data_IF_684888548052
#
_entry.id   IF_684888548052
#
_cell.length_a   1.000
_cell.length_b   1.000
_cell.length_c   1.000
_cell.angle_alpha   90.00
_cell.angle_beta   90.00
_cell.angle_gamma   90.00
#
_symmetry.space_group_name_H-M   'P 1'
#
loop_
_entity.id
_entity.type
_entity.pdbx_description
1 polymer ?
#
# COMPACT_ATOMS: atom_id res chain seq x y z
N UNK A 1 -3.80 -34.12 -18.61
CA UNK A 1 -4.76 -34.74 -18.68
C UNK A 1 -5.22 -34.90 -20.16
N UNK A 2 -4.55 -34.37 -21.43
CA UNK A 2 -4.59 -34.65 -22.50
C UNK A 2 -3.38 -35.79 -23.10
N UNK A 3 -2.65 -35.53 -22.46
CA UNK A 3 -1.30 -36.20 -22.43
C UNK A 3 -1.60 -37.47 -22.13
N UNK A 4 -2.34 -37.77 -20.68
CA UNK A 4 -2.32 -39.05 -20.18
C UNK A 4 -3.47 -39.63 -21.00
N UNK A 5 -4.72 -38.92 -21.80
CA UNK A 5 -5.47 -39.61 -22.32
C UNK A 5 -4.95 -40.04 -23.81
N UNK A 6 -4.09 -39.44 -24.25
CA UNK A 6 -3.64 -39.55 -25.73
C UNK A 6 -2.34 -41.10 -25.09
N UNK A 7 -1.94 -40.88 -23.78
CA UNK A 7 -0.79 -42.15 -23.72
C UNK A 7 -1.55 -43.32 -23.78
N UNK A 8 -2.72 -43.38 -22.74
CA UNK A 8 -3.31 -44.13 -22.36
C UNK A 8 -4.68 -44.95 -23.38
N UNK A 9 -5.17 -43.97 -24.62
CA UNK A 9 -6.05 -44.54 -25.35
C UNK A 9 -5.64 -44.63 -26.86
N UNK A 10 -5.02 -43.82 -27.47
CA UNK A 10 -4.45 -43.25 -28.90
C UNK A 10 -3.08 -43.66 -28.83
N UNK A 11 -2.26 -44.17 -28.12
CA UNK A 11 -0.90 -44.35 -28.84
C UNK A 11 -0.46 -45.48 -28.27
N UNK A 12 0.22 -46.44 -29.76
CA UNK A 12 0.76 -47.67 -29.25
C UNK A 12 1.81 -48.00 -27.73
N UNK A 13 1.40 -49.29 -27.35
CA UNK A 13 2.16 -49.08 -26.35
C UNK A 13 3.64 -49.29 -26.07
N UNK A 14 4.41 -49.02 -26.40
CA UNK A 14 5.61 -48.69 -27.53
C UNK A 14 6.20 -47.34 -27.15
N UNK A 15 5.51 -45.88 -27.23
CA UNK A 15 5.49 -44.67 -27.19
C UNK A 15 4.33 -43.80 -25.94
N UNK A 16 5.47 -43.55 -25.35
CA UNK A 16 4.86 -42.29 -24.44
C UNK A 16 5.19 -40.83 -25.04
N UNK A 17 4.35 -39.83 -25.00
CA UNK A 17 4.84 -38.88 -24.66
C UNK A 17 5.09 -38.53 -23.47
N UNK A 18 5.82 -38.00 -23.16
CA UNK A 18 6.61 -37.20 -21.66
C UNK A 18 7.00 -35.59 -21.60
N UNK A 19 5.69 -35.19 -21.08
CA UNK A 19 6.24 -33.55 -20.85
C UNK A 19 7.44 -33.11 -20.69
N UNK A 20 8.51 -33.11 -21.21
CA UNK A 20 10.27 -32.31 -20.91
C UNK A 20 9.95 -31.13 -20.01
N UNK A 21 8.88 -29.93 -20.34
CA UNK A 21 8.69 -28.66 -19.25
C UNK A 21 7.49 -28.23 -19.05
N UNK A 22 7.26 -28.78 -18.02
CA UNK A 22 5.75 -28.04 -17.22
C UNK A 22 5.81 -27.06 -17.06
N UNK A 23 5.18 -26.23 -17.30
CA UNK A 23 5.09 -24.66 -17.04
C UNK A 23 3.94 -24.64 -15.57
N UNK A 24 2.99 -25.30 -15.82
CA UNK A 24 2.51 -26.00 -14.42
C UNK A 24 3.01 -25.78 -12.99
N UNK A 25 4.18 -26.39 -12.42
CA UNK A 25 5.19 -26.32 -11.56
C UNK A 25 5.81 -25.12 -10.91
N UNK A 26 5.72 -23.77 -12.44
CA UNK A 26 6.54 -22.80 -11.99
C UNK A 26 5.47 -21.90 -12.31
N UNK A 27 4.44 -21.46 -12.81
CA UNK A 27 2.95 -21.24 -12.69
C UNK A 27 2.33 -21.31 -11.05
N UNK A 28 2.58 -22.56 -10.84
CA UNK A 28 1.91 -22.95 -9.15
C UNK A 28 2.72 -21.74 -8.20
N UNK A 29 4.45 -22.38 -8.21
CA UNK A 29 5.08 -21.81 -6.89
C UNK A 29 4.80 -20.67 -7.27
N UNK A 30 4.94 -20.00 -8.19
CA UNK A 30 4.88 -18.49 -8.25
C UNK A 30 3.38 -17.71 -7.32
N UNK A 31 2.01 -18.44 -8.28
CA UNK A 31 1.11 -17.81 -7.25
C UNK A 31 0.93 -18.27 -6.21
N UNK A 32 1.63 -19.34 -5.56
CA UNK A 32 2.02 -20.07 -3.87
C UNK A 32 2.63 -18.91 -3.35
N UNK A 33 3.68 -18.23 -3.84
CA UNK A 33 4.76 -17.35 -3.28
C UNK A 33 4.11 -16.04 -3.59
N UNK A 34 3.09 -15.23 -4.45
CA UNK A 34 2.49 -14.08 -4.34
C UNK A 34 1.35 -14.37 -3.29
N UNK A 35 0.82 -15.10 -3.56
CA UNK A 35 -0.07 -15.65 -2.37
C UNK A 35 0.17 -15.56 -0.89
N UNK A 36 1.52 -16.07 -0.71
CA UNK A 36 1.91 -15.99 0.67
C UNK A 36 2.97 -14.63 1.05
N UNK A 37 3.50 -13.83 0.44
CA UNK A 37 3.88 -12.96 0.02
C UNK A 37 2.19 -11.58 0.54
N UNK A 38 1.65 -11.92 0.30
CA UNK A 38 0.28 -10.90 0.30
C UNK A 38 -0.51 -10.83 1.25
N UNK A 39 -0.70 -12.63 2.03
CA UNK A 39 -1.01 -12.52 3.42
C UNK A 39 0.06 -11.91 4.22
N UNK A 40 0.74 -12.66 4.36
CA UNK A 40 2.01 -11.90 5.04
C UNK A 40 2.14 -9.79 5.28
N UNK A 41 2.70 -10.12 3.87
CA UNK A 41 1.89 -8.74 3.61
C UNK A 41 0.55 -7.99 4.78
N UNK A 42 0.05 -8.52 4.27
CA UNK A 42 -1.50 -7.98 4.64
C UNK A 42 -1.59 -8.03 6.51
N UNK A 43 -1.07 -9.32 7.00
CA UNK A 43 -0.84 -9.42 8.42
C UNK A 43 0.25 -8.43 8.87
N UNK A 44 1.06 -8.08 8.33
CA UNK A 44 1.88 -7.49 8.93
C UNK A 44 2.01 -5.76 9.02
N UNK A 45 1.45 -5.36 8.15
CA UNK A 45 0.63 -4.25 8.10
C UNK A 45 -0.41 -3.82 9.35
N UNK A 46 -1.36 -4.96 9.21
CA UNK A 46 -2.61 -5.12 10.29
C UNK A 46 -2.15 -5.16 11.45
N UNK A 47 -1.00 -5.89 11.94
CA UNK A 47 -0.29 -5.98 13.32
C UNK A 47 0.32 -4.38 13.31
N UNK A 48 1.01 -3.95 12.57
CA UNK A 48 1.78 -2.06 12.64
C UNK A 48 0.56 -1.46 13.24
N UNK A 49 -0.45 -1.31 12.36
CA UNK A 49 -1.41 -0.49 12.11
C UNK A 49 -2.32 -0.76 13.81
N UNK A 50 -2.41 -2.14 14.22
CA UNK A 50 -2.97 -2.18 15.51
C UNK A 50 -2.28 -1.65 16.83
N UNK A 51 -0.66 -2.16 16.49
CA UNK A 51 0.30 -1.87 17.42
C UNK A 51 -0.14 -0.05 17.69
N UNK A 52 0.17 0.98 16.57
CA UNK A 52 -0.35 2.07 16.43
C UNK A 52 -1.56 2.79 17.13
N UNK A 53 -2.07 2.18 16.74
CA UNK A 53 -3.80 2.87 16.57
C UNK A 53 -4.52 2.55 18.46
N UNK A 54 -3.59 1.24 18.55
CA UNK A 54 -4.07 0.64 20.11
C UNK A 54 -5.39 0.24 19.99
N UNK A 55 -6.49 0.48 18.70
CA UNK A 55 -7.75 0.18 18.83
C UNK A 55 -7.98 -1.09 17.89
N UNK A 56 -8.68 -1.96 18.41
CA UNK A 56 -8.95 -3.33 16.98
C UNK A 56 -10.34 -2.63 16.21
N UNK A 57 -11.02 -1.74 16.39
CA UNK A 57 -11.93 -1.10 15.04
C UNK A 57 -11.37 -0.22 14.41
N UNK A 58 -10.56 0.69 14.48
CA UNK A 58 -9.87 1.46 13.33
C UNK A 58 -8.82 0.46 12.41
N UNK A 59 -8.36 -0.18 12.70
CA UNK A 59 -7.50 -1.72 12.70
C UNK A 59 -7.79 -2.15 11.50
N UNK A 60 -9.34 -2.96 12.20
CA UNK A 60 -10.33 -3.87 10.92
C UNK A 60 -11.00 -2.77 10.06
N UNK A 61 -10.99 -1.17 10.04
CA UNK A 61 -11.24 -0.54 9.19
C UNK A 61 -10.27 -0.12 7.61
N UNK A 62 -9.14 0.16 8.59
CA UNK A 62 -7.91 -0.02 7.59
C UNK A 62 -7.51 -1.18 6.61
N UNK A 63 -7.44 -2.21 7.51
CA UNK A 63 -7.29 -3.19 7.38
C UNK A 63 -8.03 -4.28 6.00
N UNK A 64 -9.35 -3.82 6.24
CA UNK A 64 -10.44 -3.97 4.94
C UNK A 64 -10.08 -3.00 3.47
N UNK A 65 -9.70 -2.18 3.39
CA UNK A 65 -9.08 -1.12 2.70
C UNK A 65 -8.13 -1.95 1.79
N UNK A 66 -7.11 -2.83 2.13
CA UNK A 66 -6.14 -3.60 1.63
C UNK A 66 -6.77 -4.35 0.35
N UNK A 67 -7.72 -5.69 0.38
CA UNK A 67 -8.03 -6.66 0.00
C UNK A 67 -9.11 -6.36 -0.89
N UNK A 68 -9.72 -4.83 -0.55
CA UNK A 68 -10.57 -4.17 -1.83
C UNK A 68 -9.69 -3.18 -2.56
N UNK A 69 -8.84 -2.82 -2.49
CA UNK A 69 -8.35 -2.03 -3.01
C UNK A 69 -7.64 -3.27 -4.30
N UNK A 70 -6.58 -4.19 -3.65
CA UNK A 70 -6.29 -5.20 -4.83
C UNK A 70 -7.56 -5.56 -5.21
N UNK A 71 -8.35 -6.24 -4.97
CA UNK A 71 -9.52 -6.68 -5.89
C UNK A 71 -10.09 -5.84 -7.04
N UNK A 72 -10.14 -4.47 -6.62
CA UNK A 72 -10.09 -3.34 -7.25
C UNK A 72 -9.02 -3.45 -8.58
N UNK A 73 -7.83 -3.47 -8.07
CA UNK A 73 -6.89 -3.42 -9.19
C UNK A 73 -6.90 -4.60 -10.37
N UNK A 74 -7.54 -5.55 -9.96
CA UNK A 74 -7.36 -7.25 -10.37
C UNK A 74 -8.32 -7.05 -11.63
N UNK A 75 -9.66 -6.74 -11.10
CA UNK A 75 -10.89 -6.11 -11.92
C UNK A 75 -10.62 -5.25 -12.73
N UNK A 76 -9.56 -4.31 -12.57
CA UNK A 76 -9.78 -3.10 -13.62
C UNK A 76 -8.55 -3.51 -14.47
N UNK A 77 -7.19 -4.96 -14.27
CA UNK A 77 -6.31 -5.60 -14.79
C UNK A 77 -7.43 -6.56 -16.15
N UNK A 78 -7.96 -7.27 -15.48
CA UNK A 78 -8.96 -8.48 -15.91
C UNK A 78 -9.86 -7.12 -17.25
N UNK A 79 -10.27 -6.46 -16.98
CA UNK A 79 -11.07 -5.50 -17.80
C UNK A 79 -10.33 -4.86 -19.37
N UNK A 80 -9.41 -4.78 -18.85
CA UNK A 80 -8.16 -4.13 -19.68
C UNK A 80 -7.35 -5.28 -21.13
N UNK A 81 -7.68 -6.93 -20.20
CA UNK A 81 -7.14 -7.76 -21.08
C UNK A 81 -5.81 -7.72 -20.58
N UNK A 82 -5.28 -7.49 -19.76
CA UNK A 82 -3.93 -7.63 -19.15
C UNK A 82 -3.34 -9.09 -17.92
N UNK A 83 -2.44 -9.42 -18.50
CA UNK A 83 -2.36 -10.52 -17.37
C UNK A 83 -1.58 -9.95 -16.38
N UNK A 84 -2.18 -10.75 -15.09
CA UNK A 84 -1.22 -10.01 -13.73
C UNK A 84 -0.14 -10.35 -13.77
N UNK A 85 0.96 -9.86 -13.64
CA UNK A 85 2.67 -10.35 -13.62
C UNK A 85 2.82 -10.51 -12.29
N UNK A 86 3.85 -11.66 -11.93
CA UNK A 86 4.27 -11.86 -11.00
C UNK A 86 5.05 -11.17 -10.21
N UNK A 87 5.83 -9.74 -11.39
CA UNK A 87 6.42 -8.96 -10.85
C UNK A 87 6.16 -7.69 -10.31
N UNK A 88 4.78 -7.64 -10.71
CA UNK A 88 3.89 -6.83 -10.48
C UNK A 88 2.82 -7.03 -9.03
N UNK A 89 2.87 -8.36 -8.86
CA UNK A 89 2.24 -8.83 -7.56
C UNK A 89 3.19 -8.51 -6.40
N UNK A 90 4.42 -9.06 -6.74
CA UNK A 90 5.40 -9.18 -5.39
C UNK A 90 6.09 -7.91 -4.75
N UNK A 91 6.05 -6.86 -5.90
CA UNK A 91 6.10 -5.25 -5.98
C UNK A 91 4.63 -4.36 -5.15
N UNK A 92 3.69 -5.26 -4.75
CA UNK A 92 2.82 -3.83 -3.97
C UNK A 92 3.35 -3.69 -2.65
N UNK A 93 3.35 -2.52 -2.66
CA UNK A 93 3.41 -1.64 -1.26
C UNK A 93 2.04 -1.20 -0.65
N UNK A 94 2.14 -2.15 0.29
CA UNK A 94 0.64 -2.26 1.57
C UNK A 94 0.76 -0.85 1.89
N UNK A 95 2.30 -0.75 2.38
CA UNK A 95 1.78 0.75 3.25
C UNK A 95 1.37 1.73 2.44
N UNK A 96 2.26 2.02 1.13
CA UNK A 96 1.54 3.15 0.24
C UNK A 96 -0.23 2.98 -0.08
N UNK A 97 -0.83 1.89 -0.05
CA UNK A 97 -2.16 1.44 0.03
C UNK A 97 -3.02 2.10 0.95
N UNK A 98 -2.70 1.67 2.00
CA UNK A 98 -3.60 1.97 2.99
C UNK A 98 -3.45 3.58 3.86
N UNK A 99 -1.51 4.34 3.92
CA UNK A 99 -1.35 5.39 4.10
C UNK A 99 -3.31 6.58 4.56
N UNK A 100 -3.50 6.86 3.45
CA UNK A 100 -4.63 7.41 3.10
C UNK A 100 -5.74 6.70 3.87
N UNK A 101 -5.75 5.94 4.03
CA UNK A 101 -7.24 5.02 5.04
C UNK A 101 -6.50 5.00 6.39
N UNK A 102 -5.70 4.72 6.75
CA UNK A 102 -5.02 5.73 8.19
C UNK A 102 -5.42 7.02 8.52
N UNK A 103 -4.77 7.84 7.90
CA UNK A 103 -4.95 8.96 8.22
C UNK A 103 -6.42 9.66 7.85
N UNK A 104 -7.56 8.88 7.16
CA UNK A 104 -8.94 9.55 7.50
C UNK A 104 -9.46 8.81 8.95
N UNK A 105 -8.79 7.57 8.77
CA UNK A 105 -9.46 6.81 9.97
C UNK A 105 -9.36 7.39 11.58
N UNK A 106 -7.41 8.05 11.60
CA UNK A 106 -6.96 8.58 12.70
C UNK A 106 -7.64 9.92 12.66
N UNK A 107 -8.08 10.84 11.54
CA UNK A 107 -8.72 12.27 12.01
C UNK A 107 -9.91 12.13 12.20
N UNK A 108 -10.82 10.83 12.41
CA UNK A 108 -12.17 10.54 12.33
C UNK A 108 -12.26 10.03 13.71
N UNK A 109 -11.51 9.68 14.43
CA UNK A 109 -10.91 8.53 15.47
C UNK A 109 -10.85 10.19 16.90
N UNK A 110 -9.65 10.93 16.17
CA UNK A 110 -9.31 11.86 17.11
C UNK A 110 -10.83 13.22 17.43
N UNK A 111 -11.03 13.27 16.04
CA UNK A 111 -12.42 14.69 16.32
C UNK A 111 -13.34 13.53 17.32
N UNK A 112 -13.44 12.56 17.52
CA UNK A 112 -14.50 11.77 18.47
C UNK A 112 -14.16 11.98 19.47
N UNK A 113 -12.78 11.35 19.81
CA UNK A 113 -12.15 11.79 21.24
C UNK A 113 -12.36 12.96 21.77
N UNK A 114 -11.67 13.78 21.01
CA UNK A 114 -11.53 15.13 21.45
C UNK A 114 -13.47 15.68 21.76
N UNK A 115 -14.28 15.45 20.92
CA UNK A 115 -15.79 15.29 21.50
C UNK A 115 -16.10 14.62 22.54
N UNK A 116 -15.60 13.56 23.06
CA UNK A 116 -15.95 12.22 23.93
C UNK A 116 -15.66 13.39 24.99
N UNK A 117 -14.32 13.79 24.85
CA UNK A 117 -13.83 14.38 26.32
C UNK A 117 -14.16 16.08 26.79
N UNK A 118 -14.78 16.87 25.37
CA UNK A 118 -15.69 17.81 25.39
C UNK A 118 -17.05 17.60 26.60
N UNK A 119 -17.76 16.56 25.99
CA UNK A 119 -19.06 16.68 26.34
C UNK A 119 -19.51 15.71 27.59
N UNK A 120 -18.52 14.58 27.84
CA UNK A 120 -18.47 13.81 28.66
C UNK A 120 -18.99 12.18 28.12
N UNK A 121 -18.80 11.24 28.42
CA UNK A 121 -18.78 9.89 27.32
C UNK A 121 -20.08 9.69 27.70
N UNK A 122 -21.01 9.96 28.93
CA UNK A 122 -22.64 9.56 28.81
C UNK A 122 -23.27 9.88 27.80
N UNK A 123 -23.09 11.38 27.59
CA UNK A 123 -23.75 12.25 26.48
C UNK A 123 -23.22 11.83 25.13
N UNK A 124 -22.01 11.57 25.30
CA UNK A 124 -21.19 11.05 24.09
C UNK A 124 -21.71 9.73 23.32
N UNK A 125 -22.33 9.23 24.00
CA UNK A 125 -22.52 7.78 23.87
C UNK A 125 -23.92 7.93 23.12
N UNK A 126 -24.70 9.04 23.54
CA UNK A 126 -26.28 9.08 23.29
C UNK A 126 -26.23 9.87 21.78
N UNK A 127 -25.48 10.72 21.54
CA UNK A 127 -25.21 11.71 20.55
C UNK A 127 -25.09 11.01 19.23
N UNK A 128 -25.54 11.86 18.04
CA UNK A 128 -24.96 11.90 16.60
C UNK A 128 -23.88 11.74 16.24
N UNK A 129 -23.27 10.83 15.87
CA UNK A 129 -21.75 11.30 15.50
C UNK A 129 -21.53 11.65 14.08
N UNK A 130 -22.71 11.28 13.64
CA UNK A 130 -22.30 11.58 12.13
C UNK A 130 -22.03 12.74 11.47
N UNK A 131 -22.54 13.36 11.58
CA UNK A 131 -21.98 15.40 11.37
C UNK A 131 -20.66 15.31 11.37
N UNK A 132 -20.25 14.87 12.62
CA UNK A 132 -19.04 15.47 13.07
C UNK A 132 -18.02 14.35 12.21
N UNK A 133 -18.12 13.06 11.95
CA UNK A 133 -17.84 12.29 10.93
C UNK A 133 -17.47 12.53 9.32
N UNK A 134 -18.49 13.21 8.86
CA UNK A 134 -18.44 14.06 7.99
C UNK A 134 -18.22 14.70 7.80
N UNK A 135 -18.44 15.80 8.20
CA UNK A 135 -17.25 17.35 8.52
C UNK A 135 -15.49 16.74 8.73
N UNK A 136 -15.19 15.79 9.46
CA UNK A 136 -13.58 15.64 9.42
C UNK A 136 -13.27 14.66 8.15
N UNK A 137 -13.89 13.65 8.26
CA UNK A 137 -14.09 13.39 6.56
C UNK A 137 -13.48 14.20 5.57
N UNK A 138 -14.89 15.13 5.41
CA UNK A 138 -13.87 16.09 4.09
C UNK A 138 -13.15 16.81 4.23
N UNK A 139 -12.97 17.20 5.67
CA UNK A 139 -11.55 18.30 5.84
C UNK A 139 -10.03 17.01 5.85
N UNK A 140 -9.99 16.03 5.48
CA UNK A 140 -9.32 15.31 5.30
C UNK A 140 -9.09 14.66 4.13
N UNK A 141 -10.02 14.67 3.09
CA UNK A 141 -10.37 14.07 1.90
C UNK A 141 -9.69 15.09 0.85
N UNK A 142 -9.35 16.00 0.99
CA UNK A 142 -8.40 17.14 0.20
C UNK A 142 -7.19 16.57 0.30
N UNK A 143 -6.68 16.11 1.73
CA UNK A 143 -4.95 16.21 1.58
C UNK A 143 -4.73 14.24 1.05
N UNK A 144 -5.85 13.57 1.38
CA UNK A 144 -5.99 12.32 0.88
C UNK A 144 -5.97 11.91 -0.95
N UNK A 145 -6.91 12.92 -1.18
CA UNK A 145 -6.92 12.60 -2.49
C UNK A 145 -5.61 13.75 -3.24
N UNK A 146 -4.92 14.40 -2.95
CA UNK A 146 -3.97 15.28 -3.37
C UNK A 146 -2.79 14.37 -3.25
N UNK A 147 -2.69 13.72 -1.72
CA UNK A 147 -1.30 12.91 -1.60
C UNK A 147 -1.61 11.64 -2.64
N UNK A 148 -2.69 11.32 -3.05
CA UNK A 148 -2.67 9.58 -4.09
C UNK A 148 -2.43 10.10 -5.80
N UNK A 149 -3.22 11.07 -5.72
CA UNK A 149 -2.40 11.86 -6.95
C UNK A 149 -1.19 12.23 -7.02
N UNK A 150 -0.83 12.74 -6.19
CA UNK A 150 1.07 12.47 -6.37
C UNK A 150 1.72 11.66 -6.72
N UNK A 151 1.39 10.67 -6.03
CA UNK A 151 1.78 9.46 -6.18
C UNK A 151 1.62 8.65 -7.71
N UNK A 152 0.34 8.87 -7.77
CA UNK A 152 0.06 8.22 -9.46
C UNK A 152 0.50 9.10 -10.43
N UNK A 153 0.33 10.40 -10.18
CA UNK A 153 1.44 10.94 -11.41
C UNK A 153 2.85 10.71 -11.06
N UNK A 154 3.75 10.54 -10.22
CA UNK A 154 4.67 9.62 -10.05
C UNK A 154 5.55 8.65 -10.78
N UNK A 155 4.31 7.58 -11.39
CA UNK A 155 4.03 6.35 -12.06
C UNK A 155 4.26 6.64 -13.55
N UNK A 156 4.02 8.18 -13.97
CA UNK A 156 3.75 8.12 -15.31
C UNK A 156 4.80 8.37 -15.90
N UNK A 157 6.16 8.77 -15.42
CA UNK A 157 7.19 8.30 -16.54
C UNK A 157 7.64 6.78 -16.80
N UNK A 158 6.72 5.76 -15.78
CA UNK A 158 7.60 4.30 -15.94
C UNK A 158 6.54 3.70 -17.09
N UNK A 159 5.60 4.70 -18.09
CA UNK A 159 5.13 4.38 -19.43
C UNK A 159 5.84 5.21 -20.40
N UNK A 160 6.81 5.94 -19.90
CA UNK A 160 7.75 5.97 -21.82
C UNK A 160 9.17 5.08 -21.62
N UNK A 161 9.09 3.98 -20.57
CA UNK A 161 9.86 2.74 -20.67
C UNK A 161 9.52 2.02 -22.31
N UNK A 162 10.26 2.01 -22.95
CA UNK A 162 10.25 1.34 -23.93
C UNK A 162 10.73 -0.20 -24.11
N UNK A 163 10.44 -1.13 -25.81
CA UNK A 163 10.98 -2.81 -25.20
C UNK A 163 10.92 -3.15 -24.38
N UNK A 164 12.27 -4.01 -23.54
CA UNK A 164 12.06 -4.92 -22.73
C UNK A 164 11.49 -4.55 -21.21
N UNK A 165 12.45 -3.30 -21.19
CA UNK A 165 11.79 -2.74 -19.93
C UNK A 165 10.67 -2.14 -19.76
N UNK A 166 10.26 -1.17 -20.52
CA UNK A 166 8.31 -0.94 -20.82
C UNK A 166 7.30 -2.47 -20.63
N UNK A 167 8.11 -3.63 -20.93
CA UNK A 167 7.28 -4.74 -21.25
C UNK A 167 6.82 -5.50 -19.66
N UNK A 168 8.48 -5.39 -18.73
CA UNK A 168 8.75 -5.36 -17.45
C UNK A 168 7.41 -4.50 -16.13
N UNK A 169 7.71 -3.48 -16.97
CA UNK A 169 7.69 -2.24 -15.39
C UNK A 169 5.80 -1.35 -16.10
N UNK A 170 5.44 -1.31 -16.99
CA UNK A 170 4.22 -1.34 -17.37
C UNK A 170 3.42 -2.29 -16.49
N UNK A 171 3.47 -3.33 -16.84
CA UNK A 171 1.73 -4.25 -15.48
C UNK A 171 2.00 -3.65 -14.69
N UNK A 172 3.31 -3.17 -13.73
CA UNK A 172 3.57 -2.86 -12.58
C UNK A 172 3.08 -1.94 -12.50
N UNK A 173 3.23 -0.62 -12.96
CA UNK A 173 2.37 0.66 -13.03
C UNK A 173 0.98 1.02 -13.10
N UNK A 174 0.50 -0.13 -14.03
CA UNK A 174 -0.87 -0.15 -13.72
C UNK A 174 -1.49 -0.99 -12.89
N UNK A 175 -0.78 -1.98 -12.32
CA UNK A 175 -1.26 -2.44 -10.86
C UNK A 175 -1.60 -1.70 -9.63
N UNK A 176 -0.39 -0.93 -9.60
CA UNK A 176 -0.46 -0.11 -8.38
C UNK A 176 -0.90 0.78 -8.65
N UNK A 177 -1.07 1.63 -10.01
CA UNK A 177 -1.68 2.51 -10.36
C UNK A 177 -2.83 2.58 -10.21
N UNK A 178 -3.83 0.99 -10.14
CA UNK A 178 -5.26 1.06 -10.24
C UNK A 178 -5.68 0.78 -8.52
N UNK A 179 -4.83 -0.07 -7.89
CA UNK A 179 -4.50 -0.16 -6.75
C UNK A 179 -5.08 1.52 -5.36
N UNK A 180 -4.24 1.92 -6.33
CA UNK A 180 -4.05 3.07 -5.33
C UNK A 180 -5.16 3.76 -5.55
N UNK A 181 -6.14 3.75 -6.99
CA UNK A 181 -7.60 4.07 -7.42
C UNK A 181 -8.02 3.66 -6.57
N UNK A 182 -8.19 2.72 -6.91
CA UNK A 182 -9.15 1.44 -5.35
C UNK A 182 -9.23 2.30 -4.29
N UNK A 183 -7.87 2.17 -3.77
CA UNK A 183 -7.59 2.05 -1.86
C UNK A 183 -8.08 4.03 -2.07
N UNK A 184 -8.04 5.02 -2.92
CA UNK A 184 -8.56 6.42 -3.09
C UNK A 184 -10.12 6.42 -2.61
N UNK A 185 -10.72 5.58 -3.66
CA UNK A 185 -12.58 5.41 -3.52
C UNK A 185 -12.80 4.78 -2.63
N UNK A 186 -11.95 3.73 -2.16
CA UNK A 186 -12.27 3.31 -0.77
C UNK A 186 -12.27 4.15 0.91
N UNK A 187 -10.94 4.65 0.47
CA UNK A 187 -10.91 5.60 1.59
C UNK A 187 -11.84 6.92 1.90
N UNK A 188 -12.31 7.15 0.60
CA UNK A 188 -13.32 8.40 0.91
C UNK A 188 -14.59 8.31 1.10
N UNK A 189 -15.06 6.86 0.75
CA UNK A 189 -16.56 6.30 0.72
C UNK A 189 -17.07 5.52 1.81
N UNK A 190 -15.61 4.09 1.73
CA UNK A 190 -15.78 3.04 2.81
C UNK A 190 -15.59 3.18 4.26
N UNK A 191 -14.42 3.98 4.25
CA UNK A 191 -13.79 4.21 5.20
C UNK A 191 -14.66 5.22 6.22
N UNK A 192 -15.20 6.31 5.74
CA UNK A 192 -16.21 7.14 6.79
C UNK A 192 -17.45 6.23 7.16
N UNK A 193 -17.96 5.52 6.28
CA UNK A 193 -18.93 4.56 6.34
C UNK A 193 -19.07 3.94 7.58
N UNK A 194 -17.88 3.29 7.55
CA UNK A 194 -17.11 1.73 8.60
C UNK A 194 -16.77 2.57 10.01
N UNK A 195 -16.73 3.81 9.94
CA UNK A 195 -15.93 4.41 11.03
C UNK A 195 -17.25 4.92 11.39
N UNK A 196 -18.71 5.18 10.94
CA UNK A 196 -19.82 5.40 11.72
C UNK A 196 -19.99 4.39 11.94
N UNK A 197 -20.19 3.25 11.72
CA UNK A 197 -20.90 2.21 12.53
C UNK A 197 -20.01 1.31 13.24
N UNK A 198 -18.53 1.39 13.42
CA UNK A 198 -17.50 0.86 14.23
C UNK A 198 -17.27 1.55 15.51
N UNK A 199 -16.98 3.00 15.22
CA UNK A 199 -16.67 4.05 16.24
C UNK A 199 -17.86 4.46 16.94
N UNK A 200 -19.20 3.96 17.70
CA UNK A 200 -20.45 4.35 18.05
C UNK A 200 -20.16 4.53 19.34
N UNK A 201 -19.50 4.00 19.78
CA UNK A 201 -19.61 3.58 21.30
C UNK A 201 -17.97 3.71 22.06
N UNK A 202 -18.03 4.46 23.44
CA UNK A 202 -16.47 4.16 24.02
C UNK A 202 -15.12 4.58 23.36
N UNK A 203 -15.29 5.70 22.38
CA UNK A 203 -14.17 6.02 21.49
C UNK A 203 -12.76 7.04 22.85
N UNK A 204 -12.10 6.10 23.20
CA UNK A 204 -11.03 6.82 23.79
C UNK A 204 -9.86 6.35 23.28
N UNK A 205 -9.17 7.40 23.65
CA UNK A 205 -7.81 7.41 23.13
C UNK A 205 -7.11 6.21 24.02
N UNK A 206 -6.64 5.06 23.93
CA UNK A 206 -5.81 4.64 24.87
C UNK A 206 -4.46 5.10 24.84
N UNK A 207 -4.21 5.50 26.17
CA UNK A 207 -2.62 5.53 26.95
C UNK A 207 -1.54 4.60 26.13
N UNK A 208 -0.86 4.75 24.80
CA UNK A 208 -0.12 3.40 24.01
C UNK A 208 0.95 3.82 24.67
N UNK A 209 2.01 3.64 25.72
CA UNK A 209 2.84 3.94 26.24
C UNK A 209 4.44 3.78 25.08
N UNK A 210 3.88 3.04 24.03
CA UNK A 210 4.80 2.93 23.13
C UNK A 210 5.09 4.05 22.14
N UNK A 211 3.62 4.50 21.74
CA UNK A 211 3.70 5.81 20.96
C UNK A 211 3.77 6.87 21.87
N UNK A 212 3.32 7.18 22.86
CA UNK A 212 3.92 7.81 23.59
C UNK A 212 5.35 8.25 23.91
N UNK A 213 6.23 7.30 23.92
CA UNK A 213 7.55 7.18 23.64
C UNK A 213 7.76 7.60 22.53
N UNK A 214 7.47 6.76 21.55
CA UNK A 214 7.80 7.61 19.82
C UNK A 214 7.87 9.02 19.54
N UNK A 215 6.76 9.79 20.40
CA UNK A 215 6.21 10.68 20.00
C UNK A 215 7.05 11.45 21.02
N UNK A 216 7.63 11.52 22.03
CA UNK A 216 8.28 11.83 23.23
C UNK A 216 9.63 12.26 22.21
N UNK A 217 10.31 11.07 21.74
CA UNK A 217 11.68 11.00 21.69
C UNK A 217 11.08 12.19 19.62
N UNK A 218 10.54 11.90 18.89
CA UNK A 218 9.90 12.56 18.15
C UNK A 218 10.05 13.98 18.46
N UNK A 219 9.26 14.51 18.90
CA UNK A 219 9.39 16.26 19.53
C UNK A 219 11.24 16.35 20.51
N UNK A 220 11.54 15.53 21.09
CA UNK A 220 12.74 16.35 21.52
C UNK A 220 13.46 16.55 20.18
N UNK A 221 13.82 15.27 19.27
CA UNK A 221 14.67 15.32 18.36
C UNK A 221 14.10 16.43 17.30
N UNK A 222 12.92 17.19 17.05
CA UNK A 222 12.25 18.10 16.60
C UNK A 222 13.26 19.63 17.43
N UNK A 223 12.60 19.49 18.11
CA UNK A 223 13.21 20.79 18.94
C UNK A 223 14.60 20.56 19.15
N UNK A 224 15.25 19.26 19.03
CA UNK A 224 16.86 19.46 19.16
C UNK A 224 16.96 20.34 17.08
N UNK A 225 16.74 19.83 16.49
CA UNK A 225 16.87 20.47 15.18
C UNK A 225 16.43 21.76 14.82
N UNK A 226 15.34 22.14 15.45
CA UNK A 226 14.61 23.14 15.44
C UNK A 226 15.49 24.23 15.84
N UNK A 227 16.04 24.72 17.57
CA UNK A 227 17.07 25.14 17.93
C UNK A 227 18.20 25.32 17.16
N UNK A 228 18.77 24.09 16.42
CA UNK A 228 19.89 24.49 15.45
C UNK A 228 19.35 25.00 14.32
N UNK A 229 18.35 25.15 13.72
CA UNK A 229 18.03 25.17 12.26
C UNK A 229 18.69 25.34 10.75
N UNK A 230 20.19 26.83 11.48
CA UNK A 230 21.14 26.67 10.60
C UNK A 230 22.29 25.61 10.34
N UNK A 231 22.44 24.87 11.26
CA UNK A 231 23.21 23.57 11.92
C UNK A 231 22.87 22.49 10.91
N UNK A 232 21.28 22.35 11.22
CA UNK A 232 20.57 21.20 10.26
C UNK A 232 20.38 21.39 9.10
N UNK A 233 20.00 22.87 8.43
CA UNK A 233 20.17 22.78 6.76
C UNK A 233 21.95 22.72 6.37
N UNK A 234 22.21 23.78 7.20
CA UNK A 234 23.88 23.33 6.39
C UNK A 234 24.65 21.42 6.42
N UNK A 235 24.05 20.92 7.16
CA UNK A 235 24.12 19.73 7.39
C UNK A 235 23.97 19.00 6.51
N UNK A 236 22.26 18.96 6.29
CA UNK A 236 21.05 18.47 4.75
C UNK A 236 22.34 18.97 3.61
N UNK A 237 22.82 20.40 3.42
CA UNK A 237 23.01 20.61 2.07
C UNK A 237 24.61 19.65 1.59
N UNK A 238 24.94 19.56 3.12
CA UNK A 238 26.23 18.77 2.85
C UNK A 238 25.93 17.39 2.32
N UNK A 239 25.10 16.76 3.18
CA UNK A 239 24.65 15.55 2.57
C UNK A 239 24.39 15.68 1.30
N UNK A 240 23.51 16.39 0.84
CA UNK A 240 23.02 16.23 -0.78
C UNK A 240 23.94 16.64 -1.57
N UNK A 241 24.95 17.66 -1.17
CA UNK A 241 26.16 17.97 -1.96
C UNK A 241 27.00 16.19 -2.18
N UNK A 242 27.22 15.85 -1.14
CA UNK A 242 27.87 14.95 -1.19
C UNK A 242 27.05 12.97 -2.00
N UNK A 243 25.95 13.39 -1.97
CA UNK A 243 25.07 12.70 -2.76
C UNK A 243 25.68 12.80 -3.86
N UNK A 244 25.07 13.84 -4.56
CA UNK A 244 25.41 14.66 -6.17
C UNK A 244 26.85 14.61 -6.43
N UNK A 245 27.86 14.77 -5.70
CA UNK A 245 28.97 14.32 -6.25
C UNK A 245 29.66 12.68 -6.02
N UNK A 246 28.53 11.70 -5.16
CA UNK A 246 29.23 10.49 -5.44
C UNK A 246 28.25 9.82 -6.70
N UNK A 247 27.27 10.49 -6.56
CA UNK A 247 26.00 10.24 -8.04
C UNK A 247 27.03 10.71 -9.23
N UNK A 248 27.71 11.15 -9.51
CA UNK A 248 28.87 11.66 -10.10
C UNK A 248 29.65 10.65 -10.59
N UNK A 249 30.34 9.66 -9.73
CA UNK A 249 30.79 8.30 -9.91
C UNK A 249 30.06 7.43 -10.02
N UNK A 250 29.10 7.19 -10.27
CA UNK A 250 27.89 5.99 -10.62
C UNK A 250 28.04 6.17 -12.23
N UNK A 251 29.32 5.14 -12.37
CA UNK A 251 28.81 5.39 -14.09
C UNK A 251 27.50 5.26 -14.50
N UNK A 252 27.56 5.40 -15.64
CA UNK A 252 25.85 4.88 -16.24
C UNK A 252 26.31 3.45 -16.97
N UNK A 253 26.91 2.58 -16.12
CA UNK A 253 26.82 1.21 -16.61
C UNK A 253 25.26 0.66 -16.59
N UNK A 254 24.68 1.28 -17.70
CA UNK A 254 23.71 0.32 -18.00
C UNK A 254 23.82 -1.55 -18.08
N UNK A 255 23.74 -1.69 -17.22
CA UNK A 255 24.14 -3.54 -17.02
C UNK A 255 23.33 -4.21 -17.90
N UNK A 256 22.32 -3.65 -18.95
CA UNK A 256 21.18 -4.55 -19.27
C UNK A 256 22.11 -3.91 -20.92
N UNK A 257 22.86 -3.67 -21.43
CA UNK A 257 22.70 -3.30 -22.86
C UNK A 257 24.25 -3.28 -23.43
N UNK A 258 24.84 -4.59 -22.91
CA UNK A 258 25.68 -5.76 -23.31
C UNK A 258 25.80 -5.95 -24.83
N UNK A 259 25.27 -5.20 -25.83
CA UNK A 259 24.68 -5.33 -27.19
C UNK A 259 25.23 -4.36 -28.30
N UNK A 260 26.35 -4.79 -28.06
CA UNK A 260 27.13 -3.73 -29.36
C UNK A 260 26.73 -4.26 -30.53
N UNK A 261 25.85 -3.26 -31.19
CA UNK A 261 25.78 -3.42 -32.78
C UNK A 261 26.60 -3.75 -33.29
N UNK A 262 27.06 -4.82 -33.87
CA UNK A 262 27.98 -5.11 -34.96
C UNK A 262 27.12 -5.77 -36.10
#
# INVERSE_FOLDING_TARGET
DKIEDLNQNVLPKDVKIVAFYDREDLVNLAVKTVTHNLIEGILLVTFIVLIFMADWRTTVIVAVVIPLALLFAFICLRVMGMSANLLSMGAIDFGIIIDGAVVMVEGVFVALDKKAREVGMPAFNVMSKMGLIRHTAKDKAKAVFFSKLIIITALIPIFSFQKVEGKMFSPLAYTLGFALLGALIFTLTLVPVMSSMLLKKNVREKNNRFVHFINAKCSALFDLFYAHRKLTIGMATVIAGVGLWLFSFLGTESAFLGWNDE
#
